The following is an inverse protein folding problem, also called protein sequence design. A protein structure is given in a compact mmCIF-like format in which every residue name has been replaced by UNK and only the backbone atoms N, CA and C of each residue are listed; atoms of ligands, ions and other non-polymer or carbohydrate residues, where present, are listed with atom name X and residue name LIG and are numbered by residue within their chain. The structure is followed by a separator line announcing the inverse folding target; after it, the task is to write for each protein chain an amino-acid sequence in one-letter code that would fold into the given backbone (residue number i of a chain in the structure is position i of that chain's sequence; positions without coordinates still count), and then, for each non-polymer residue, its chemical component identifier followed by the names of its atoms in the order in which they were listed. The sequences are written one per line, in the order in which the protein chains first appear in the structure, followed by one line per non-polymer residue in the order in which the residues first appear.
data_IF_488208296681
#
_entry.id   IF_488208296681
#
_cell.length_a   1.000
_cell.length_b   1.000
_cell.length_c   1.000
_cell.angle_alpha   90.00
_cell.angle_beta   90.00
_cell.angle_gamma   90.00
#
_symmetry.space_group_name_H-M   'P 1'
#
loop_
_entity.id
_entity.type
_entity.pdbx_description
1 polymer ?
#
# COMPACT_ATOMS: atom_id res chain seq x y z
N UNK A 1 -4.62 1.47 19.81
CA UNK A 1 -5.93 0.04 19.94
C UNK A 1 -5.82 -0.13 21.32
N UNK A 2 -4.96 -0.51 22.19
CA UNK A 2 -5.78 -0.43 23.22
C UNK A 2 -6.51 0.53 24.21
N UNK A 3 -6.02 2.08 24.02
CA UNK A 3 -6.43 2.84 24.32
C UNK A 3 -8.49 3.23 24.20
N UNK A 4 -8.60 2.20 22.92
CA UNK A 4 -10.23 2.38 21.82
C UNK A 4 -10.72 0.58 22.56
N UNK A 5 -10.19 0.28 23.02
CA UNK A 5 -10.98 -1.20 23.27
C UNK A 5 -10.83 -2.05 22.20
N UNK A 6 -9.94 -1.73 21.25
CA UNK A 6 -9.78 -2.89 20.07
C UNK A 6 -8.52 -3.41 19.59
N UNK A 7 -7.83 -4.78 21.07
CA UNK A 7 -7.00 -5.10 21.14
C UNK A 7 -7.36 -6.68 21.07
N UNK A 8 -8.86 -6.95 21.28
CA UNK A 8 -8.97 -8.24 20.20
C UNK A 8 -9.83 -8.27 18.83
N UNK A 9 -9.70 -7.25 18.05
CA UNK A 9 -10.03 -7.04 17.50
C UNK A 9 -9.40 -6.54 16.26
N UNK A 10 -7.72 -6.14 16.38
CA UNK A 10 -6.74 -5.69 15.53
C UNK A 10 -5.51 -6.34 16.02
N UNK A 11 -4.90 -7.15 14.76
CA UNK A 11 -3.64 -7.83 15.15
C UNK A 11 -2.40 -6.63 14.32
N UNK A 12 -0.92 -6.32 14.81
CA UNK A 12 -0.55 -5.62 13.95
C UNK A 12 0.82 -5.71 13.68
N UNK A 13 0.91 -5.69 12.28
CA UNK A 13 2.01 -6.49 11.89
C UNK A 13 2.87 -5.52 12.01
N UNK A 14 4.20 -5.74 12.22
CA UNK A 14 5.08 -4.70 12.14
C UNK A 14 6.56 -4.44 10.99
N UNK A 15 5.58 -5.54 9.58
CA UNK A 15 6.43 -5.27 8.77
C UNK A 15 6.28 -4.24 7.80
N UNK A 16 6.62 -4.05 6.52
CA UNK A 16 6.74 -3.55 5.58
C UNK A 16 6.12 -4.47 4.28
N UNK A 17 4.78 -4.06 3.95
CA UNK A 17 4.42 -5.22 2.75
C UNK A 17 5.07 -4.71 1.58
N UNK A 18 6.06 -5.87 0.74
CA UNK A 18 6.63 -5.44 -0.83
C UNK A 18 5.82 -6.69 -1.31
N UNK A 19 6.81 -6.40 -2.45
CA UNK A 19 6.38 -7.87 -3.77
C UNK A 19 6.77 -9.55 -3.09
N UNK A 20 7.84 -9.86 -2.24
CA UNK A 20 8.35 -10.66 -1.57
C UNK A 20 8.65 -10.68 -0.17
N UNK A 21 9.12 -11.61 0.47
CA UNK A 21 10.55 -11.70 1.44
C UNK A 21 11.57 -11.40 1.31
N UNK A 22 12.11 -9.89 2.02
CA UNK A 22 13.50 -9.59 1.52
C UNK A 22 13.93 -8.73 2.70
N UNK A 23 15.27 -8.81 2.84
CA UNK A 23 15.90 -7.19 3.84
C UNK A 23 16.34 -6.43 3.07
N UNK A 24 15.64 -5.28 3.46
CA UNK A 24 15.97 -3.68 2.46
C UNK A 24 16.14 -2.72 3.71
N UNK A 25 16.40 -1.68 3.28
CA UNK A 25 15.99 -0.26 3.75
C UNK A 25 14.76 0.43 3.85
N UNK A 26 14.35 0.55 4.91
CA UNK A 26 13.08 1.51 5.26
C UNK A 26 13.93 3.06 5.25
N UNK A 27 13.34 3.59 3.87
CA UNK A 27 14.10 5.13 4.03
C UNK A 27 12.91 5.92 4.55
N UNK A 28 13.12 7.12 5.26
CA UNK A 28 12.25 8.25 6.08
C UNK A 28 12.75 9.66 5.68
N UNK A 29 12.07 10.49 5.20
CA UNK A 29 12.76 12.11 4.18
C UNK A 29 12.33 13.02 5.91
N UNK A 30 12.07 12.27 7.23
CA UNK A 30 11.50 13.09 7.89
C UNK A 30 11.88 12.63 9.44
N UNK A 31 12.42 12.65 10.44
CA UNK A 31 12.32 11.71 11.75
C UNK A 31 10.61 12.52 12.64
N UNK A 32 10.12 13.35 12.29
CA UNK A 32 8.92 14.17 13.05
C UNK A 32 8.25 12.99 13.22
N UNK A 33 7.57 13.27 14.84
CA UNK A 33 6.25 12.47 14.67
C UNK A 33 5.48 12.62 14.13
N UNK A 34 4.54 11.48 13.73
CA UNK A 34 3.69 11.20 12.45
C UNK A 34 3.78 12.18 10.86
N UNK A 35 5.56 12.15 10.83
CA UNK A 35 5.86 12.67 9.85
C UNK A 35 5.56 11.12 8.36
N UNK A 36 5.04 12.29 7.36
CA UNK A 36 4.57 11.09 5.77
C UNK A 36 5.94 11.14 5.42
N UNK A 37 5.53 10.18 3.84
CA UNK A 37 7.00 10.38 2.70
C UNK A 37 8.05 9.39 3.15
N UNK A 38 7.77 7.46 3.63
CA UNK A 38 8.68 6.74 3.96
C UNK A 38 8.28 5.64 2.92
N UNK A 39 9.39 5.17 2.55
CA UNK A 39 9.36 4.25 1.65
C UNK A 39 10.34 2.97 1.84
N UNK A 40 9.92 1.69 1.37
CA UNK A 40 10.23 0.51 1.51
C UNK A 40 11.03 -0.08 0.29
N UNK A 41 13.13 -0.44 0.28
CA UNK A 41 13.46 -0.99 -0.57
C UNK A 41 13.48 -0.24 -1.95
N UNK A 42 12.89 0.85 -2.11
CA UNK A 42 12.69 1.88 -3.34
C UNK A 42 13.26 3.28 -2.81
N UNK A 43 13.60 3.96 -3.87
CA UNK A 43 14.43 5.37 -3.90
C UNK A 43 13.52 6.20 -4.23
N UNK A 44 11.99 6.09 -4.37
CA UNK A 44 11.07 7.09 -4.80
C UNK A 44 9.81 7.47 -3.39
N UNK A 45 9.47 8.31 -3.80
CA UNK A 45 8.04 8.88 -3.45
C UNK A 45 6.59 8.36 -4.02
N UNK A 46 5.61 8.75 -3.65
CA UNK A 46 3.76 8.85 -4.34
C UNK A 46 3.74 9.20 -5.62
N UNK A 47 4.92 10.13 -6.21
CA UNK A 47 4.68 10.48 -7.52
C UNK A 47 5.66 10.17 -8.29
N UNK A 48 6.62 9.22 -7.94
CA UNK A 48 7.37 8.51 -8.28
C UNK A 48 8.91 9.11 -8.76
N UNK A 49 8.88 10.13 -7.84
CA UNK A 49 10.43 11.20 -7.73
C UNK A 49 11.42 10.63 -6.81
N UNK A 50 12.44 10.79 -6.97
CA UNK A 50 13.85 10.17 -5.87
C UNK A 50 13.20 11.04 -4.89
N UNK A 51 13.85 10.04 -3.73
CA UNK A 51 13.71 11.26 -2.23
C UNK A 51 14.70 11.13 -1.59
N UNK A 52 15.38 12.21 -0.84
CA UNK A 52 16.62 12.09 0.04
C UNK A 52 16.43 11.51 1.39
N UNK A 53 16.76 10.57 1.43
CA UNK A 53 16.00 10.13 3.04
C UNK A 53 16.88 10.96 3.90
N UNK A 54 16.60 11.45 5.08
CA UNK A 54 17.54 11.76 6.12
C UNK A 54 17.85 10.36 7.61
N UNK A 55 16.69 9.72 7.44
CA UNK A 55 16.83 8.59 7.79
C UNK A 55 16.85 7.32 7.45
N UNK A 56 17.80 6.00 7.45
CA UNK A 56 17.67 5.02 6.77
C UNK A 56 18.27 3.94 7.64
N UNK A 57 16.97 2.60 8.20
CA UNK A 57 17.55 1.10 8.73
C UNK A 57 17.00 0.47 7.80
N UNK A 58 17.77 -0.81 8.29
CA UNK A 58 17.09 -2.15 7.30
C UNK A 58 16.42 -2.84 8.27
N UNK A 59 15.07 -3.59 7.41
CA UNK A 59 14.44 -4.37 8.37
C UNK A 59 13.44 -5.25 7.04
N UNK A 60 13.12 -6.17 7.61
CA UNK A 60 12.48 -8.10 6.97
C UNK A 60 11.15 -7.30 6.33
N UNK A 61 11.18 -6.64 5.17
CA UNK A 61 9.65 -6.69 4.21
C UNK A 61 9.38 -8.59 4.21
N UNK A 62 7.81 -8.24 3.95
CA UNK A 62 7.54 -9.54 3.11
C UNK A 62 5.95 -9.31 2.05
N UNK A 63 5.87 -10.03 1.64
CA UNK A 63 4.88 -10.13 0.37
C UNK A 63 3.17 -10.38 1.25
N UNK A 64 2.23 -10.49 1.00
CA UNK A 64 0.95 -10.13 1.77
C UNK A 64 0.36 -11.78 1.76
N UNK A 65 0.49 -12.34 0.33
CA UNK A 65 0.76 -13.77 0.49
C UNK A 65 1.05 -14.80 1.45
N UNK A 66 2.84 -14.06 1.49
CA UNK A 66 3.73 -14.84 2.30
C UNK A 66 3.20 -14.27 4.28
N UNK A 67 3.07 -13.74 4.25
CA UNK A 67 2.74 -12.85 5.72
C UNK A 67 1.05 -14.04 5.92
N UNK A 68 -0.11 -14.19 5.21
CA UNK A 68 -1.25 -14.92 5.50
C UNK A 68 -1.05 -16.41 5.74
N UNK A 69 0.41 -17.24 4.49
CA UNK A 69 0.69 -18.19 4.95
C UNK A 69 1.00 -18.64 5.73
N UNK A 70 2.38 -17.79 6.44
CA UNK A 70 2.90 -17.67 7.45
C UNK A 70 2.54 -17.64 8.40
N UNK A 71 1.59 -17.43 8.87
CA UNK A 71 0.69 -17.12 10.34
C UNK A 71 -1.10 -17.21 10.10
N UNK A 72 -1.26 -18.17 8.93
CA UNK A 72 -2.27 -19.03 9.09
C UNK A 72 -3.78 -17.88 8.98
N UNK A 73 -3.14 -16.89 8.68
CA UNK A 73 -4.30 -15.67 8.46
C UNK A 73 -5.47 -16.03 7.67
N UNK A 74 -6.88 -15.85 7.70
CA UNK A 74 -8.29 -15.37 7.34
C UNK A 74 -7.38 -14.33 6.01
N UNK A 75 -7.87 -14.63 4.72
CA UNK A 75 -7.85 -14.33 3.72
C UNK A 75 -8.65 -13.20 3.75
N UNK A 76 -8.27 -12.05 3.77
CA UNK A 76 -9.22 -10.80 3.99
C UNK A 76 -10.19 -10.53 2.85
N UNK A 77 -11.62 -9.75 3.02
CA UNK A 77 -12.56 -10.01 2.72
C UNK A 77 -12.03 -8.38 1.41
N UNK A 78 -12.03 -7.67 2.36
CA UNK A 78 -11.49 -6.09 1.98
C UNK A 78 -10.23 -5.99 1.80
N UNK A 79 -9.26 -4.84 1.21
CA UNK A 79 -7.81 -4.89 1.80
C UNK A 79 -7.80 -2.87 1.00
N UNK A 80 -6.99 -1.79 1.98
CA UNK A 80 -6.47 -0.81 1.94
C UNK A 80 -5.34 -0.63 1.55
N UNK A 81 -4.75 -0.27 0.68
CA UNK A 81 -3.84 0.26 0.53
C UNK A 81 -2.99 1.83 -0.14
N UNK A 82 -2.26 2.30 1.53
CA UNK A 82 -2.51 3.40 1.52
C UNK A 82 -0.72 3.90 2.07
N UNK A 83 -0.02 3.73 1.13
CA UNK A 83 2.06 3.99 1.21
C UNK A 83 2.11 4.89 0.86
N UNK A 84 3.39 5.31 0.61
CA UNK A 84 3.57 6.48 -0.22
C UNK A 84 4.47 6.01 -1.50
N UNK A 85 3.80 5.08 -1.87
CA UNK A 85 4.05 5.14 -3.68
C UNK A 85 4.43 3.36 -4.18
N UNK A 86 5.05 3.10 -3.03
CA UNK A 86 4.92 0.97 -3.74
C UNK A 86 3.90 0.19 -3.46
N UNK A 87 2.00 1.02 -3.59
CA UNK A 87 1.44 -0.04 -3.69
C UNK A 87 1.00 -0.98 -4.89
N UNK A 88 1.87 -0.44 -5.95
CA UNK A 88 2.00 -1.85 -6.90
C UNK A 88 3.03 -2.83 -7.15
N UNK A 89 4.00 -2.70 -5.76
CA UNK A 89 4.49 -3.57 -5.31
C UNK A 89 3.95 -4.35 -4.39
N UNK A 90 3.25 -4.02 -3.45
CA UNK A 90 2.28 -4.54 -2.35
C UNK A 90 1.43 -5.43 -3.51
N UNK A 91 0.60 -5.13 -3.90
CA UNK A 91 -0.18 -6.11 -5.15
C UNK A 91 0.59 -6.94 -5.85
N UNK A 92 2.00 -7.16 -6.15
CA UNK A 92 2.30 -8.28 -6.93
C UNK A 92 3.02 -9.06 -6.08
N UNK A 93 2.86 -8.93 -4.88
CA UNK A 93 2.97 -9.83 -3.69
C UNK A 93 1.68 -10.36 -2.49
N UNK A 94 0.63 -10.14 -3.70
CA UNK A 94 -0.81 -10.35 -3.23
C UNK A 94 -1.57 -11.49 -4.61
N UNK A 95 -1.19 -12.29 -5.02
CA UNK A 95 -2.09 -13.04 -6.02
C UNK A 95 -3.15 -13.77 -5.53
N UNK A 96 -2.45 -14.37 -4.69
CA UNK A 96 -3.80 -15.22 -3.88
C UNK A 96 -4.69 -14.62 -3.03
N UNK A 97 -4.39 -13.42 -2.15
CA UNK A 97 -5.06 -12.72 -1.78
C UNK A 97 -6.20 -11.90 -2.25
N UNK A 98 -5.89 -10.92 -3.86
CA UNK A 98 -6.75 -11.14 -4.63
C UNK A 98 -7.44 -11.62 -5.25
N UNK A 99 -7.40 -12.75 -5.38
CA UNK A 99 -8.65 -13.72 -5.35
C UNK A 99 -9.71 -13.92 -4.76
N UNK A 100 -9.46 -13.58 -3.45
CA UNK A 100 -10.60 -13.44 -2.24
C UNK A 100 -10.90 -12.60 -2.02
N UNK A 101 -10.27 -11.07 -2.14
CA UNK A 101 -11.19 -9.97 -1.83
C UNK A 101 -12.41 -9.69 -2.69
N UNK A 102 -13.41 -9.01 -2.08
CA UNK A 102 -14.80 -8.38 -2.43
C UNK A 102 -14.33 -6.96 -3.22
N UNK A 103 -13.60 -6.25 -2.44
CA UNK A 103 -13.08 -4.92 -2.86
C UNK A 103 -11.74 -4.42 -1.92
N UNK A 104 -10.97 -3.64 -3.23
CA UNK A 104 -9.90 -2.81 -2.50
C UNK A 104 -10.17 -1.19 -2.86
N UNK A 105 -9.38 -0.69 -1.93
CA UNK A 105 -9.30 0.67 -1.93
C UNK A 105 -7.89 1.09 -1.66
N UNK A 106 -7.41 1.40 -2.91
CA UNK A 106 -5.75 2.16 -3.25
C UNK A 106 -5.47 3.34 -3.34
N UNK A 107 -4.64 3.70 -3.13
CA UNK A 107 -3.50 4.77 -3.34
C UNK A 107 -3.06 4.85 -4.59
N UNK A 108 -3.11 6.09 -5.68
CA UNK A 108 -2.84 6.01 -6.71
C UNK A 108 -2.35 7.18 -7.27
N UNK A 109 -0.86 7.59 -7.63
CA UNK A 109 -0.76 8.79 -7.94
C UNK A 109 -0.97 9.23 -9.96
N UNK A 110 -1.54 9.97 -9.72
CA UNK A 110 -1.86 10.17 -11.76
C UNK A 110 -0.47 10.95 -11.97
N UNK A 111 0.91 11.12 -11.38
CA UNK A 111 2.09 11.49 -11.87
C UNK A 111 2.70 10.41 -11.99
N UNK A 112 2.35 9.41 -11.32
CA UNK A 112 3.29 8.08 -11.09
C UNK A 112 2.48 6.75 -12.53
N UNK A 113 3.05 7.08 -13.62
CA UNK A 113 2.21 7.20 -14.66
C UNK A 113 2.64 4.72 -14.64
N UNK A 114 4.02 4.65 -13.97
CA UNK A 114 4.09 3.32 -13.74
C UNK A 114 3.59 2.53 -12.85
N UNK A 115 3.46 3.03 -11.48
CA UNK A 115 2.43 2.67 -10.37
C UNK A 115 0.86 2.46 -11.00
N UNK A 116 0.13 3.35 -11.38
CA UNK A 116 -1.16 3.68 -12.54
C UNK A 116 -1.09 2.34 -12.81
N UNK A 117 -0.07 2.42 -13.91
CA UNK A 117 -0.12 1.33 -15.10
C UNK A 117 -0.36 -0.16 -14.84
N UNK A 118 0.79 -0.53 -13.77
CA UNK A 118 0.81 -1.57 -12.86
C UNK A 118 -0.54 -2.28 -11.62
N UNK A 119 -1.21 -0.99 -11.30
CA UNK A 119 -1.99 -1.66 -9.95
C UNK A 119 -3.44 -1.83 -11.41
N UNK A 120 -3.18 -0.91 -12.33
CA UNK A 120 -4.88 -0.93 -12.86
C UNK A 120 -4.66 -2.47 -13.92
N UNK A 121 -3.64 -3.06 -14.52
CA UNK A 121 -3.46 -3.90 -14.96
C UNK A 121 -3.16 -5.46 -14.20
N UNK A 122 -2.72 -4.90 -12.70
CA UNK A 122 -3.27 -6.16 -11.83
C UNK A 122 -4.37 -6.55 -11.38
N UNK A 123 -5.31 -4.76 -11.22
CA UNK A 123 -6.52 -5.42 -10.61
C UNK A 123 -7.34 -5.97 -11.83
N UNK A 124 -7.72 -5.45 -13.41
CA UNK A 124 -8.33 -5.83 -14.32
C UNK A 124 -7.96 -7.67 -15.11
N UNK A 125 -6.90 -7.94 -14.65
CA UNK A 125 -6.24 -9.10 -14.99
C UNK A 125 -7.12 -10.36 -13.49
N UNK A 126 -7.07 -9.37 -12.21
CA UNK A 126 -7.83 -10.02 -11.49
C UNK A 126 -9.31 -10.35 -11.36
N UNK A 127 -9.75 -9.47 -12.55
CA UNK A 127 -11.01 -9.15 -12.33
C UNK A 127 -12.08 -8.28 -11.77
N UNK A 128 -11.10 -7.18 -10.99
CA UNK A 128 -11.85 -5.95 -10.96
C UNK A 128 -11.95 -5.22 -11.38
N UNK A 129 -13.64 -4.31 -11.32
CA UNK A 129 -14.08 -2.93 -11.98
C UNK A 129 -13.75 -1.70 -10.99
N UNK A 130 -13.17 -0.98 -11.88
CA UNK A 130 -13.02 0.54 -11.28
C UNK A 130 -14.29 0.98 -11.05
N UNK A 131 -14.60 1.58 -9.63
CA UNK A 131 -15.74 1.88 -9.41
C UNK A 131 -15.55 3.40 -9.49
N UNK A 132 -14.77 3.68 -8.89
CA UNK A 132 -14.67 5.54 -8.13
C UNK A 132 -13.23 6.01 -7.48
N UNK A 133 -13.22 7.05 -7.70
CA UNK A 133 -11.87 8.12 -7.26
C UNK A 133 -12.26 9.19 -6.41
N UNK A 134 -11.78 8.99 -5.59
CA UNK A 134 -11.71 10.40 -5.04
C UNK A 134 -10.37 11.16 -4.32
N UNK A 135 -10.30 12.57 -3.79
CA UNK A 135 -9.33 12.82 -3.10
C UNK A 135 -9.83 13.27 -1.55
N UNK A 136 -9.21 13.36 -0.41
CA UNK A 136 -9.65 14.04 1.01
C UNK A 136 -9.54 15.17 0.59
N UNK A 137 -10.54 16.51 0.80
CA UNK A 137 -10.22 17.99 0.35
C UNK A 137 -9.66 18.21 1.37
N UNK A 138 -9.38 17.99 2.70
CA UNK A 138 -8.75 18.20 3.25
C UNK A 138 -6.97 18.16 3.28
N UNK A 139 -6.88 17.26 2.99
CA UNK A 139 -5.41 16.68 1.95
C UNK A 139 -4.82 17.37 0.85
N UNK A 140 -5.75 18.46 0.15
CA UNK A 140 -5.46 19.15 -1.11
C UNK A 140 -4.26 20.47 -0.91
N UNK A 141 -3.37 19.78 -0.03
CA UNK A 141 -2.12 20.77 -0.46
C UNK A 141 -1.29 20.52 -1.54
N UNK A 142 -0.86 21.27 -2.33
CA UNK A 142 -0.32 21.40 -4.17
C UNK A 142 0.21 20.30 -3.95
N UNK A 143 1.00 19.29 -3.02
CA UNK A 143 1.61 18.61 -3.10
C UNK A 143 1.20 17.27 -3.42
N UNK A 144 -0.05 16.58 -2.76
CA UNK A 144 -0.82 15.67 -3.42
C UNK A 144 -2.05 15.70 -4.37
N UNK A 145 -2.49 16.89 -4.70
CA UNK A 145 -3.24 17.14 -5.48
C UNK A 145 -3.77 16.26 -6.84
N UNK A 146 -2.76 15.71 -6.94
CA UNK A 146 -2.95 14.22 -8.40
C UNK A 146 -3.45 12.73 -7.81
N UNK A 147 -2.97 12.79 -6.44
CA UNK A 147 -2.93 11.36 -5.59
C UNK A 147 -4.78 11.11 -5.19
N UNK A 148 -5.07 9.88 -6.18
CA UNK A 148 -6.36 9.51 -5.37
C UNK A 148 -6.90 8.14 -4.78
N UNK A 149 -7.50 8.61 -4.14
CA UNK A 149 -8.02 7.11 -3.85
C UNK A 149 -9.01 6.41 -4.45
N UNK A 150 -8.47 5.30 -5.05
CA UNK A 150 -9.50 4.55 -5.85
C UNK A 150 -9.92 3.13 -5.39
N UNK A 151 -11.38 3.10 -5.48
CA UNK A 151 -11.99 1.88 -5.27
C UNK A 151 -12.58 1.25 -6.59
N UNK A 152 -12.41 -0.39 -6.21
CA UNK A 152 -12.61 -1.11 -7.03
C UNK A 152 -13.19 -2.36 -6.43
N UNK A 153 -14.18 -3.38 -7.18
CA UNK A 153 -14.94 -4.06 -6.85
C UNK A 153 -14.94 -5.68 -7.74
N UNK A 154 -14.79 -6.40 -7.17
CA UNK A 154 -14.66 -7.76 -7.66
C UNK A 154 -15.96 -7.97 -8.50
N UNK A 155 -15.65 -8.42 -10.08
CA UNK A 155 -16.65 -8.58 -10.42
C UNK A 155 -17.37 -9.92 -10.36
N UNK A 156 -18.89 -10.16 -9.91
CA UNK A 156 -19.27 -11.23 -10.03
C UNK A 156 -19.21 -12.24 -10.78
#
# INVERSE_FOLDING_TARGET
IHINGLSDKITIIPNPFYKNKTISEMKMTTTDIGGAISTFAENYSFDGKEISPVLSYKLPGIGLDQIIDEFSLPYPDYLKIDVDGIEHLILQGADKTLLNLKSIFIEVSENFLEQKTIVENILKKNNFAFHSKYSDPETKSEKFHNCYNQIWFKKT
#
